data_IF_062973729746
#
_entry.id   IF_062973729746
#
_cell.length_a   1.000
_cell.length_b   1.000
_cell.length_c   1.000
_cell.angle_alpha   90.00
_cell.angle_beta   90.00
_cell.angle_gamma   90.00
#
_symmetry.space_group_name_H-M   'P 1'
#
loop_
_entity.id
_entity.type
_entity.pdbx_description
1 polymer ?
#
# COMPACT_ATOMS: atom_id res chain seq x y z
N UNK A 1 4.77 9.12 -10.26
CA UNK A 1 5.70 9.20 -8.95
C UNK A 1 6.60 7.72 -8.88
N UNK A 2 5.43 6.90 -7.83
CA UNK A 2 6.26 5.57 -7.62
C UNK A 2 6.52 5.11 -8.95
N UNK A 3 6.71 4.98 -9.99
CA UNK A 3 7.24 4.24 -11.42
C UNK A 3 8.44 4.95 -11.08
N UNK A 4 8.62 6.59 -11.41
CA UNK A 4 9.70 7.42 -11.60
C UNK A 4 10.73 7.12 -10.23
N UNK A 5 9.86 6.87 -9.35
CA UNK A 5 11.01 6.48 -8.56
C UNK A 5 11.93 5.36 -8.25
N UNK A 6 11.35 4.47 -8.74
CA UNK A 6 11.88 2.49 -9.48
C UNK A 6 12.66 2.86 -10.09
N UNK A 7 12.41 3.54 -11.37
CA UNK A 7 13.12 3.36 -12.43
C UNK A 7 14.20 4.47 -12.02
N UNK A 8 14.40 5.41 -11.21
CA UNK A 8 15.53 6.32 -11.19
C UNK A 8 16.37 5.25 -9.75
N UNK A 9 16.25 4.24 -9.70
CA UNK A 9 17.21 3.14 -8.73
C UNK A 9 16.43 3.14 -7.36
N UNK A 10 15.39 4.10 -6.47
CA UNK A 10 15.08 3.92 -5.18
C UNK A 10 14.75 2.11 -5.10
N UNK A 11 14.93 2.00 -3.91
CA UNK A 11 14.88 0.48 -3.42
C UNK A 11 14.02 0.35 -2.28
N UNK A 12 13.77 1.36 -1.71
CA UNK A 12 12.73 1.65 -0.03
C UNK A 12 12.48 2.89 -0.80
N UNK A 13 10.75 2.77 -0.64
CA UNK A 13 9.69 3.97 -1.19
C UNK A 13 8.46 3.66 -0.12
N UNK A 14 8.64 4.86 0.27
CA UNK A 14 7.32 5.83 0.63
C UNK A 14 6.48 5.91 0.50
N UNK A 15 5.00 5.69 -0.05
CA UNK A 15 4.28 6.25 -1.12
C UNK A 15 2.86 6.98 0.11
N UNK A 16 2.67 8.38 0.05
CA UNK A 16 1.44 8.51 0.48
C UNK A 16 0.67 9.34 -0.54
N UNK A 17 -0.83 9.93 0.26
CA UNK A 17 -1.89 10.43 -1.07
C UNK A 17 -1.90 9.83 -2.15
N UNK A 18 -1.97 8.41 -2.52
CA UNK A 18 -2.23 7.61 -3.56
C UNK A 18 -3.87 7.80 -3.43
N UNK A 19 -4.66 7.65 -4.90
CA UNK A 19 -5.79 7.51 -5.08
C UNK A 19 -5.72 5.90 -5.56
N UNK A 20 -5.29 5.64 -6.02
CA UNK A 20 -5.14 4.15 -6.92
C UNK A 20 -3.65 3.18 -6.29
N UNK A 21 -3.75 2.04 -6.11
CA UNK A 21 -2.35 1.26 -5.55
C UNK A 21 -1.81 0.81 -6.95
N UNK A 22 -0.82 1.37 -7.37
CA UNK A 22 0.06 1.05 -9.15
C UNK A 22 1.45 0.03 -8.47
N UNK A 23 0.62 -1.46 -8.44
CA UNK A 23 1.86 -1.91 -7.72
C UNK A 23 2.73 -3.36 -9.20
N UNK A 24 1.55 -2.67 -10.03
CA UNK A 24 2.40 -3.64 -11.30
C UNK A 24 3.49 -3.76 -11.42
N UNK A 25 4.35 -5.31 -11.51
CA UNK A 25 5.72 -5.06 -11.81
C UNK A 25 6.77 -5.31 -10.43
N UNK A 26 5.90 -5.24 -9.22
CA UNK A 26 6.62 -5.01 -8.15
C UNK A 26 6.30 -6.60 -7.28
N UNK A 27 5.67 -7.22 -7.72
CA UNK A 27 5.31 -8.60 -6.98
C UNK A 27 6.40 -8.91 -6.34
N UNK A 28 7.40 -9.23 -6.43
CA UNK A 28 8.80 -9.54 -5.71
C UNK A 28 8.44 -8.51 -4.22
N UNK A 29 8.46 -7.43 -4.67
CA UNK A 29 8.79 -6.28 -3.47
C UNK A 29 7.82 -6.63 -2.39
N UNK A 30 8.57 -6.42 -1.06
CA UNK A 30 7.88 -6.53 -0.13
C UNK A 30 7.81 -4.98 0.51
N UNK A 31 5.70 -5.08 0.89
CA UNK A 31 5.04 -4.34 1.30
C UNK A 31 5.00 -4.02 2.83
N UNK A 32 4.72 -2.35 3.17
CA UNK A 32 3.78 -3.01 4.56
C UNK A 32 3.18 -1.40 4.21
N UNK A 33 1.88 -1.65 4.49
CA UNK A 33 0.56 -1.05 3.93
C UNK A 33 -0.43 -0.79 5.34
N UNK A 34 -0.94 0.50 5.51
CA UNK A 34 -1.71 0.57 6.38
C UNK A 34 -2.72 1.71 6.42
N UNK A 35 -3.87 1.69 6.71
CA UNK A 35 -5.18 2.21 6.69
C UNK A 35 -5.26 3.48 7.51
N UNK A 36 -5.39 4.30 7.44
CA UNK A 36 -6.54 5.14 9.16
C UNK A 36 -5.20 5.18 10.17
N UNK A 37 -4.29 4.62 9.68
CA UNK A 37 -3.42 5.02 10.93
C UNK A 37 -3.32 5.83 12.56
N UNK A 38 -3.51 5.06 13.48
CA UNK A 38 -3.97 6.03 14.84
C UNK A 38 -5.16 5.92 15.05
N UNK A 39 -6.31 5.60 14.75
CA UNK A 39 -8.21 5.47 14.34
C UNK A 39 -8.10 4.73 14.70
N UNK A 40 -9.33 4.04 14.99
CA UNK A 40 -9.96 2.95 15.52
C UNK A 40 -10.59 1.64 13.94
N UNK A 41 -10.32 2.73 13.11
CA UNK A 41 -10.66 1.66 11.50
C UNK A 41 -9.12 1.07 10.84
N UNK A 42 -8.22 1.81 11.51
CA UNK A 42 -6.25 0.74 11.56
C UNK A 42 -6.70 -0.68 11.08
N UNK A 43 -5.87 -0.84 9.47
CA UNK A 43 -5.66 -1.81 8.95
C UNK A 43 -4.40 -2.08 8.80
N UNK A 44 -3.73 -3.14 8.60
CA UNK A 44 -2.10 -3.31 8.49
C UNK A 44 -2.32 -4.49 7.57
N UNK A 45 -1.59 -4.61 6.48
CA UNK A 45 -0.72 -6.03 5.73
C UNK A 45 0.40 -5.56 5.55
N UNK A 46 1.14 -6.76 5.95
CA UNK A 46 2.19 -7.39 4.93
C UNK A 46 2.89 -8.63 4.10
N UNK A 47 4.14 -8.38 3.85
CA UNK A 47 4.35 -9.12 2.88
C UNK A 47 4.88 -9.00 1.11
N UNK A 48 5.31 -10.17 0.60
CA UNK A 48 5.38 -9.83 -1.00
C UNK A 48 4.21 -9.18 -1.40
N UNK A 49 4.40 -8.03 -2.48
CA UNK A 49 3.26 -7.49 -2.97
C UNK A 49 2.07 -8.68 -3.85
N UNK A 50 2.89 -9.62 -4.59
CA UNK A 50 1.99 -10.62 -5.25
C UNK A 50 0.90 -11.29 -4.01
N UNK A 51 1.53 -11.57 -3.01
CA UNK A 51 0.75 -12.52 -1.95
C UNK A 51 -0.32 -11.37 -1.50
N UNK A 52 0.06 -9.93 -1.24
CA UNK A 52 -1.64 -9.51 -0.01
C UNK A 52 -1.99 -8.27 -1.00
N UNK A 53 -1.81 -8.15 -2.26
CA UNK A 53 -2.45 -6.92 -3.09
C UNK A 53 -4.14 -7.62 -3.02
N UNK A 54 -4.73 -8.81 -3.26
CA UNK A 54 -5.92 -9.00 -3.16
C UNK A 54 -6.67 -8.47 -1.60
N UNK A 55 -5.66 -9.13 -0.83
CA UNK A 55 -6.08 -8.33 1.07
C UNK A 55 -6.01 -7.18 1.34
N UNK A 56 -5.22 -6.44 0.60
CA UNK A 56 -4.88 -4.65 0.54
C UNK A 56 -6.26 -3.58 0.32
N UNK A 57 -6.44 -4.55 -1.26
CA UNK A 57 -7.56 -3.95 -1.70
C UNK A 57 -9.11 -4.42 -1.15
N UNK A 58 -9.03 -5.43 -0.28
CA UNK A 58 -10.55 -5.52 -0.23
C UNK A 58 -10.79 -5.01 1.25
N UNK A 59 -9.35 -4.96 2.30
CA UNK A 59 -9.12 -4.12 3.52
C UNK A 59 -9.85 -2.49 2.94
N UNK A 60 -9.15 -2.33 2.19
CA UNK A 60 -9.42 -0.98 1.85
C UNK A 60 -11.08 -0.66 1.50
N UNK A 61 -11.54 -1.42 0.95
CA UNK A 61 -13.28 -0.74 0.38
C UNK A 61 -14.02 -1.24 1.60
N UNK A 62 -13.40 -2.26 2.29
CA UNK A 62 -14.53 -2.68 4.11
C UNK A 62 -13.84 -1.08 4.73
N UNK A 63 -12.39 -0.50 4.95
CA UNK A 63 -12.48 0.19 5.77
C UNK A 63 -13.63 1.96 5.21
N UNK A 64 -13.05 1.73 3.71
CA UNK A 64 -14.20 3.20 2.83
C UNK A 64 -16.05 2.99 3.58
N UNK A 65 -16.24 2.01 3.91
CA UNK A 65 -17.69 1.50 3.79
C UNK A 65 -17.79 1.46 5.29
N UNK A 66 -16.96 1.06 6.07
CA UNK A 66 -17.32 1.66 8.04
C UNK A 66 -17.41 3.03 8.36
N UNK A 67 -16.04 4.11 7.94
CA UNK A 67 -15.40 5.15 8.09
C UNK A 67 -16.03 6.26 6.74
N UNK A 68 -16.39 5.91 6.13
CA UNK A 68 -16.78 6.80 4.96
C UNK A 68 -15.61 7.48 4.23
N UNK A 69 -14.37 6.69 4.52
CA UNK A 69 -13.11 7.73 4.02
C UNK A 69 -12.14 6.67 4.13
N UNK A 70 -10.89 6.62 3.64
CA UNK A 70 -9.99 5.80 3.46
C UNK A 70 -8.68 6.50 3.04
N UNK A 71 -7.54 6.74 3.88
CA UNK A 71 -6.62 7.33 3.43
C UNK A 71 -4.88 5.80 4.00
N UNK A 72 -4.40 5.77 2.95
CA UNK A 72 -3.59 4.75 3.22
C UNK A 72 -2.19 5.16 2.45
N UNK A 73 -0.99 4.58 3.58
CA UNK A 73 0.05 5.13 3.96
C UNK A 73 1.09 3.48 3.40
N UNK A 74 1.86 3.41 2.30
CA UNK A 74 2.96 2.08 2.36
C UNK A 74 4.22 2.43 2.18
N UNK A 75 5.10 1.11 2.40
CA UNK A 75 6.46 1.04 2.40
C UNK A 75 6.72 0.51 1.45
N UNK A 76 7.04 0.04 0.59
CA UNK A 76 7.89 -0.67 -0.24
C UNK A 76 9.46 -1.03 -0.37
N UNK A 77 9.98 -2.18 -0.30
CA UNK A 77 11.19 -2.32 -0.04
C UNK A 77 11.50 -3.59 -1.47
N UNK A 78 12.49 -3.16 -2.07
CA UNK A 78 13.35 -4.48 -3.23
C UNK A 78 13.44 -5.09 -2.31
N UNK A 79 13.38 -6.86 -3.10
CA UNK A 79 14.18 -8.11 -1.85
C UNK A 79 15.55 -7.75 -1.63
#
# INVERSE_FOLDING_TARGET
RLREAVEAGADNILVMLNARLELTGLEEWQIWWGTNLGTNDERLVNGAVGDVLDQILTQRVEVKSVAGWVMDVYLLRKP
#
